data_IF_778096676964
#
_entry.id   IF_778096676964
#
_cell.length_a   1.000
_cell.length_b   1.000
_cell.length_c   1.000
_cell.angle_alpha   90.00
_cell.angle_beta   90.00
_cell.angle_gamma   90.00
#
_symmetry.space_group_name_H-M   'P 1'
#
loop_
_entity.id
_entity.type
_entity.pdbx_description
1 polymer ?
#
# COMPACT_ATOMS: atom_id res chain seq x y z
N UNK A 1 -21.37 -35.32 -6.42
CA UNK A 1 -21.59 -35.21 -5.72
C UNK A 1 -20.14 -34.30 -4.99
N UNK A 2 -20.58 -32.81 -4.73
CA UNK A 2 -21.25 -32.70 -4.03
C UNK A 2 -21.05 -31.00 -3.60
N UNK A 3 -22.55 -30.41 -3.45
CA UNK A 3 -22.71 -28.73 -3.28
C UNK A 3 -22.11 -28.62 -2.02
N UNK A 4 -21.49 -27.48 -2.00
CA UNK A 4 -20.81 -26.98 -1.05
C UNK A 4 -22.09 -25.45 -1.17
N UNK A 5 -22.81 -25.75 0.01
CA UNK A 5 -23.94 -24.32 0.41
C UNK A 5 -23.05 -23.38 1.13
N UNK A 6 -23.15 -22.60 0.48
CA UNK A 6 -23.43 -20.76 0.49
C UNK A 6 -24.49 -20.64 1.39
N UNK A 7 -24.30 -20.59 2.84
CA UNK A 7 -24.87 -19.32 3.51
C UNK A 7 -25.37 -18.02 2.94
N UNK A 8 -26.33 -17.90 2.36
CA UNK A 8 -27.26 -16.26 1.83
C UNK A 8 -27.58 -15.96 3.51
N UNK A 9 -27.04 -14.83 3.97
CA UNK A 9 -27.65 -14.12 5.28
C UNK A 9 -28.11 -12.88 4.31
N UNK A 10 -29.08 -12.80 4.35
CA UNK A 10 -30.00 -11.59 3.73
C UNK A 10 -30.38 -10.70 4.98
N UNK A 11 -29.26 -9.42 5.35
CA UNK A 11 -29.47 -8.56 6.07
C UNK A 11 -30.63 -7.38 5.28
N UNK A 12 -31.44 -7.00 5.73
CA UNK A 12 -32.71 -6.38 5.27
C UNK A 12 -32.54 -4.66 5.25
N UNK A 13 -30.88 -4.48 4.89
CA UNK A 13 -30.42 -3.36 3.92
C UNK A 13 -29.92 -3.59 2.84
N UNK A 14 -30.73 -3.44 2.08
CA UNK A 14 -30.12 -3.82 0.72
C UNK A 14 -28.38 -3.49 -0.37
N UNK A 15 -27.78 -3.52 0.91
CA UNK A 15 -26.05 -3.16 1.07
C UNK A 15 -25.33 -4.71 0.75
N UNK A 16 -25.51 -5.06 -0.47
CA UNK A 16 -24.72 -6.39 -0.94
C UNK A 16 -23.51 -5.98 -0.70
N UNK A 17 -22.49 -5.86 0.69
CA UNK A 17 -21.35 -6.06 0.47
C UNK A 17 -20.96 -7.32 0.40
N UNK A 18 -20.66 -8.08 -0.88
CA UNK A 18 -19.89 -8.82 -0.82
C UNK A 18 -18.55 -8.29 -1.61
N UNK A 19 -18.07 -8.53 0.09
CA UNK A 19 -16.17 -8.50 0.09
C UNK A 19 -16.19 -9.54 -0.82
N UNK A 20 -16.41 -9.74 -2.28
CA UNK A 20 -15.62 -10.38 -3.04
C UNK A 20 -14.32 -9.94 -3.11
N UNK A 21 -13.32 -10.64 -2.23
CA UNK A 21 -11.93 -10.59 -2.41
C UNK A 21 -11.37 -11.25 -4.25
N UNK A 22 -11.93 -10.19 -5.21
CA UNK A 22 -11.60 -11.07 -6.58
C UNK A 22 -10.34 -10.97 -6.55
N UNK A 23 -9.46 -12.21 -6.52
CA UNK A 23 -7.88 -12.41 -6.03
C UNK A 23 -7.21 -11.72 -7.25
N UNK A 24 -7.66 -11.25 -8.26
CA UNK A 24 -7.18 -10.17 -9.57
C UNK A 24 -7.26 -8.85 -9.01
N UNK A 25 -8.17 -8.54 -8.50
CA UNK A 25 -7.97 -6.98 -8.00
C UNK A 25 -7.41 -6.46 -6.55
N UNK A 26 -7.33 -7.62 -5.95
CA UNK A 26 -6.11 -7.53 -5.09
C UNK A 26 -5.05 -7.66 -5.31
N UNK A 27 -4.03 -8.30 -6.19
CA UNK A 27 -3.06 -8.59 -6.83
C UNK A 27 -2.67 -7.27 -7.69
N UNK A 28 -3.88 -6.42 -8.35
CA UNK A 28 -3.34 -5.61 -8.91
C UNK A 28 -3.25 -4.16 -7.92
N UNK A 29 -4.54 -4.25 -7.28
CA UNK A 29 -3.87 -2.83 -5.82
C UNK A 29 -2.46 -3.45 -5.15
N UNK A 30 -2.08 -4.42 -5.05
CA UNK A 30 -1.21 -4.32 -4.01
C UNK A 30 0.23 -3.87 -5.30
N UNK A 31 -0.16 -4.52 -6.37
CA UNK A 31 1.30 -3.87 -7.48
C UNK A 31 1.01 -2.62 -7.73
N UNK A 32 0.11 -1.92 -7.52
CA UNK A 32 0.02 -0.74 -7.42
C UNK A 32 0.35 0.09 -6.38
N UNK A 33 0.10 0.05 -5.22
CA UNK A 33 0.68 0.18 -3.86
C UNK A 33 2.12 0.21 -3.91
N UNK A 34 2.16 -1.26 -4.48
CA UNK A 34 3.98 -1.00 -4.77
C UNK A 34 4.83 -0.26 -5.16
N UNK A 35 4.12 -0.17 -6.47
CA UNK A 35 4.61 1.11 -7.45
C UNK A 35 4.22 2.54 -7.14
N UNK A 36 3.27 2.79 -6.59
CA UNK A 36 3.21 4.09 -6.16
C UNK A 36 4.63 4.08 -4.78
N UNK A 37 4.59 3.35 -3.67
CA UNK A 37 5.75 3.82 -2.75
C UNK A 37 7.04 3.92 -3.29
N UNK A 38 7.46 3.03 -4.54
CA UNK A 38 8.82 3.01 -4.89
C UNK A 38 8.64 4.45 -5.59
N UNK A 39 7.53 4.52 -6.63
CA UNK A 39 7.74 6.34 -7.48
C UNK A 39 7.68 7.58 -5.64
N UNK A 40 6.99 7.21 -4.58
CA UNK A 40 7.23 8.30 -3.88
C UNK A 40 8.89 8.20 -2.99
N UNK A 41 9.24 7.07 -3.15
CA UNK A 41 10.82 6.95 -2.66
C UNK A 41 11.80 7.57 -3.32
N UNK A 42 11.48 7.80 -4.87
CA UNK A 42 12.58 8.64 -5.93
C UNK A 42 12.23 9.83 -5.60
N UNK A 43 10.47 10.42 -5.59
CA UNK A 43 10.19 11.32 -5.16
C UNK A 43 10.96 12.29 -3.68
N UNK A 44 10.96 11.44 -2.46
CA UNK A 44 12.01 11.68 -1.39
C UNK A 44 13.22 11.90 -1.72
N UNK A 45 13.60 11.07 -2.96
CA UNK A 45 15.57 11.59 -2.98
C UNK A 45 15.63 12.66 -3.64
N UNK A 46 14.34 13.10 -4.17
CA UNK A 46 15.09 14.52 -5.50
C UNK A 46 14.51 16.08 -4.34
N UNK A 47 14.14 15.75 -3.18
CA UNK A 47 13.88 16.72 -2.24
C UNK A 47 15.07 17.07 -1.69
N UNK A 48 15.45 18.20 -1.19
CA UNK A 48 16.40 18.87 -1.12
C UNK A 48 16.82 18.87 0.62
N UNK A 49 15.73 18.43 1.50
CA UNK A 49 15.80 18.40 2.40
C UNK A 49 16.54 16.55 2.93
N UNK A 50 16.28 15.94 1.87
CA UNK A 50 16.86 14.68 2.25
C UNK A 50 17.96 14.36 1.20
N UNK A 51 18.82 15.56 0.35
CA UNK A 51 19.92 15.39 -0.38
C UNK A 51 21.12 14.76 0.40
N UNK A 52 21.47 15.07 0.99
CA UNK A 52 22.41 14.48 2.12
C UNK A 52 22.57 12.58 2.78
N UNK A 53 21.33 12.49 2.28
CA UNK A 53 20.53 11.10 2.37
C UNK A 53 20.64 10.08 1.04
N UNK A 54 21.62 11.02 -0.23
CA UNK A 54 22.08 10.55 -1.12
C UNK A 54 21.86 9.12 -1.67
N UNK A 55 20.96 9.03 -2.80
CA UNK A 55 21.21 7.47 -3.34
C UNK A 55 22.50 6.39 -3.23
N UNK A 56 22.86 5.60 -2.26
CA UNK A 56 23.88 5.58 -2.09
C UNK A 56 23.22 3.55 -1.78
N UNK A 57 23.61 3.41 -3.06
CA UNK A 57 24.01 2.14 -4.00
C UNK A 57 25.33 1.57 -2.89
N UNK A 58 26.10 2.51 -2.40
CA UNK A 58 27.62 2.50 -1.86
C UNK A 58 27.77 2.86 -0.95
N UNK A 59 27.14 3.35 0.01
CA UNK A 59 26.91 4.00 1.30
C UNK A 59 26.47 5.15 1.82
N UNK A 60 25.63 5.60 1.92
CA UNK A 60 25.23 6.86 2.79
C UNK A 60 24.84 6.57 4.12
N UNK A 61 24.64 7.44 5.12
CA UNK A 61 24.24 7.23 6.21
C UNK A 61 23.40 6.79 6.99
N UNK A 62 22.21 6.80 5.84
CA UNK A 62 20.72 6.98 5.95
C UNK A 62 20.07 6.29 4.89
N UNK A 63 19.03 5.37 5.29
CA UNK A 63 17.81 4.80 4.12
C UNK A 63 16.68 5.46 4.68
N UNK A 64 15.96 6.10 2.77
CA UNK A 64 14.61 6.72 2.88
C UNK A 64 13.97 5.75 2.78
N UNK A 65 12.50 5.80 3.86
CA UNK A 65 11.66 4.95 3.38
C UNK A 65 10.37 5.01 2.49
N UNK A 66 10.32 6.18 1.69
CA UNK A 66 9.14 6.51 1.17
C UNK A 66 8.13 7.34 1.62
N UNK A 67 6.99 7.77 1.07
CA UNK A 67 5.42 8.31 1.59
C UNK A 67 4.56 7.23 2.18
N UNK A 68 3.58 7.67 2.84
CA UNK A 68 3.54 8.75 3.86
C UNK A 68 4.42 8.90 4.61
N UNK A 69 4.92 7.82 5.11
CA UNK A 69 6.45 7.94 6.46
C UNK A 69 7.60 8.34 5.91
N UNK A 70 7.83 9.64 5.65
CA UNK A 70 9.33 9.99 5.03
C UNK A 70 10.24 10.29 5.85
N UNK A 71 10.49 9.34 6.32
CA UNK A 71 12.22 9.15 7.34
C UNK A 71 13.55 8.60 6.63
N UNK A 72 14.52 9.18 7.20
CA UNK A 72 15.74 8.77 6.92
C UNK A 72 16.21 7.80 8.30
N UNK A 73 16.59 7.00 8.18
CA UNK A 73 16.69 5.44 9.25
C UNK A 73 18.38 5.46 8.77
N UNK A 74 19.30 4.82 10.03
CA UNK A 74 20.07 4.70 10.03
C UNK A 74 20.03 3.50 9.30
N UNK A 75 21.27 3.04 8.50
CA UNK A 75 21.39 1.55 8.28
C UNK A 75 21.60 0.39 9.01
N UNK A 76 21.74 0.48 10.01
CA UNK A 76 22.11 -0.73 11.14
C UNK A 76 20.04 -0.69 11.70
N UNK A 77 19.23 0.13 11.01
CA UNK A 77 18.14 0.07 11.72
C UNK A 77 17.34 -0.88 10.99
N UNK A 78 17.79 -2.11 10.81
CA UNK A 78 16.93 -2.89 9.51
C UNK A 78 15.68 -3.29 10.01
N UNK A 79 15.56 -3.57 10.97
CA UNK A 79 14.03 -3.99 11.40
C UNK A 79 13.20 -2.84 11.53
N UNK A 80 13.46 -1.29 11.51
CA UNK A 80 12.73 -0.39 11.84
C UNK A 80 12.31 0.00 10.33
N UNK A 81 13.12 0.03 9.22
CA UNK A 81 13.40 0.01 8.01
C UNK A 81 11.85 -0.63 7.78
N UNK A 82 12.27 -1.85 7.51
CA UNK A 82 11.32 -2.92 7.32
C UNK A 82 9.68 -2.80 7.55
N UNK A 83 9.54 -2.54 8.72
CA UNK A 83 8.41 -1.88 9.62
C UNK A 83 7.90 -0.73 8.87
N UNK A 84 8.48 0.68 8.55
CA UNK A 84 7.93 1.63 7.78
C UNK A 84 7.82 1.50 6.64
N UNK A 85 8.60 -0.02 5.79
CA UNK A 85 7.99 0.15 4.50
C UNK A 85 6.62 -0.77 4.12
N UNK A 86 6.57 -1.84 5.63
CA UNK A 86 5.35 -2.46 5.51
C UNK A 86 4.31 -1.57 5.85
N UNK A 87 4.18 -0.73 6.93
CA UNK A 87 3.16 0.15 6.94
C UNK A 87 3.00 1.34 5.70
N UNK A 88 4.17 1.93 4.70
CA UNK A 88 3.70 2.95 3.58
C UNK A 88 3.07 1.99 2.90
N UNK A 89 3.25 0.72 2.09
CA UNK A 89 2.87 -0.56 1.19
C UNK A 89 1.40 -0.52 1.62
N UNK A 90 1.01 -0.87 3.22
CA UNK A 90 -0.16 -1.43 3.96
C UNK A 90 -0.90 0.33 3.48
N UNK A 91 -0.47 1.40 3.94
CA UNK A 91 -1.52 2.48 3.76
C UNK A 91 -1.74 2.69 2.50
N UNK A 92 -0.39 2.68 1.23
CA UNK A 92 -0.84 2.95 -0.17
C UNK A 92 -2.26 1.35 -0.49
N UNK A 93 -1.90 0.49 0.21
CA UNK A 93 -3.13 -0.27 -0.41
C UNK A 93 -4.54 -0.20 0.24
N UNK A 94 -5.06 0.19 1.07
CA UNK A 94 -6.31 0.80 1.51
C UNK A 94 -6.61 1.89 1.44
N UNK A 95 -5.36 2.92 0.93
CA UNK A 95 -6.02 3.66 0.04
C UNK A 95 -6.81 3.89 -1.42
N UNK A 96 -5.68 3.04 -1.76
CA UNK A 96 -6.47 2.18 -3.56
C UNK A 96 -7.33 1.63 -3.02
N UNK A 97 -7.49 0.83 -2.34
CA UNK A 97 -8.70 -0.02 -1.88
C UNK A 97 -9.80 0.79 -1.61
N UNK A 98 -10.18 1.55 -0.93
CA UNK A 98 -11.21 2.67 -0.39
C UNK A 98 -11.59 3.49 -1.59
N UNK A 99 -10.56 4.22 -2.50
CA UNK A 99 -11.11 4.91 -3.39
C UNK A 99 -12.14 4.07 -4.55
N UNK A 100 -11.11 2.81 -4.82
CA UNK A 100 -11.93 1.69 -5.80
C UNK A 100 -13.25 1.58 -5.23
N UNK A 101 -13.86 1.52 -3.99
CA UNK A 101 -15.33 1.25 -3.36
C UNK A 101 -16.15 2.79 -3.47
N UNK A 102 -15.06 3.79 -3.35
CA UNK A 102 -16.09 4.81 -3.68
C UNK A 102 -16.02 5.66 -5.08
N UNK A 103 -15.59 4.80 -5.69
CA UNK A 103 -15.46 4.85 -7.53
C UNK A 103 -16.95 4.06 -8.10
N UNK A 104 -16.74 2.64 -6.82
CA UNK A 104 -18.33 1.86 -7.55
C UNK A 104 -19.23 2.21 -7.01
N UNK A 105 -19.35 2.99 -5.83
CA UNK A 105 -20.41 3.47 -4.98
C UNK A 105 -21.17 5.08 -5.83
N UNK A 106 -19.80 6.00 -6.23
CA UNK A 106 -20.66 6.65 -7.47
C UNK A 106 -21.37 5.96 -8.93
N UNK A 107 -21.09 5.45 -9.12
CA UNK A 107 -21.22 4.56 -10.41
C UNK A 107 -22.65 4.35 -10.46
N UNK A 108 -24.14 4.07 -9.21
CA UNK A 108 -24.82 3.73 -9.53
C UNK A 108 -25.77 4.92 -8.81
#
# INVERSE_FOLDING_TARGET
>A
MEKEKRMEYCDTKGEKYVFGFNKKRFFITLGLSILIWVITNFIQLFSPNYWPAGFSLLGGSCTVTGYPIALCLAEYEKAKIFLVYLANITFWFWVIHLFWNWFEKGRN
#
